data_IF_982196745373
#
_entry.id   IF_982196745373
#
_cell.length_a   1.000
_cell.length_b   1.000
_cell.length_c   1.000
_cell.angle_alpha   90.00
_cell.angle_beta   90.00
_cell.angle_gamma   90.00
#
_symmetry.space_group_name_H-M   'P 1'
#
loop_
_entity.id
_entity.type
_entity.pdbx_description
1 polymer ?
#
# COMPACT_ATOMS: atom_id res chain seq x y z
N UNK A 1 11.63 -38.29 -34.84
CA UNK A 1 12.19 -36.60 -34.61
C UNK A 1 11.62 -35.57 -34.31
N UNK A 2 10.57 -35.40 -34.43
CA UNK A 2 9.96 -34.44 -34.55
C UNK A 2 8.74 -34.03 -32.79
N UNK A 3 9.07 -35.10 -32.01
CA UNK A 3 8.17 -35.27 -30.88
C UNK A 3 9.64 -34.40 -29.18
N UNK A 4 10.89 -34.25 -29.67
CA UNK A 4 11.69 -34.05 -29.21
C UNK A 4 11.84 -32.18 -28.91
N UNK A 5 11.91 -31.97 -30.34
CA UNK A 5 11.52 -30.77 -30.06
C UNK A 5 10.46 -29.50 -29.05
N UNK A 6 9.12 -30.04 -29.63
CA UNK A 6 7.85 -29.83 -28.61
C UNK A 6 8.50 -29.61 -27.63
N UNK A 7 8.97 -30.73 -26.58
CA UNK A 7 9.09 -30.85 -25.37
C UNK A 7 10.08 -30.17 -24.23
N UNK A 8 11.41 -29.77 -25.37
CA UNK A 8 12.62 -28.34 -25.54
C UNK A 8 11.85 -27.16 -25.13
N UNK A 9 10.72 -26.99 -26.59
CA UNK A 9 10.20 -25.26 -26.79
C UNK A 9 9.53 -25.33 -25.09
N UNK A 10 8.40 -26.66 -24.74
CA UNK A 10 7.73 -26.35 -23.53
C UNK A 10 8.83 -26.27 -21.83
N UNK A 11 9.60 -26.66 -22.19
CA UNK A 11 10.51 -26.11 -20.85
C UNK A 11 10.95 -25.42 -20.72
N UNK A 12 11.28 -24.38 -21.48
CA UNK A 12 12.11 -23.17 -21.73
C UNK A 12 11.36 -22.17 -21.91
N UNK A 13 10.08 -22.68 -21.97
CA UNK A 13 8.66 -21.22 -22.40
C UNK A 13 7.96 -21.78 -20.90
N UNK A 14 7.94 -22.48 -20.42
CA UNK A 14 7.82 -22.39 -18.92
C UNK A 14 8.62 -21.75 -17.96
N UNK A 15 10.01 -22.02 -17.87
CA UNK A 15 10.83 -21.23 -17.12
C UNK A 15 10.88 -19.59 -17.65
N UNK A 16 10.96 -19.29 -18.46
CA UNK A 16 10.84 -17.81 -18.67
C UNK A 16 9.35 -17.14 -18.08
N UNK A 17 8.10 -18.16 -18.55
CA UNK A 17 6.77 -17.80 -18.01
C UNK A 17 6.82 -17.47 -16.68
N UNK A 18 7.81 -18.08 -15.34
CA UNK A 18 7.59 -18.29 -14.59
C UNK A 18 7.96 -17.50 -13.46
N UNK A 19 9.26 -16.38 -13.87
CA UNK A 19 9.78 -15.18 -13.73
C UNK A 19 9.03 -14.13 -14.00
N UNK A 20 8.46 -14.20 -14.59
CA UNK A 20 7.57 -13.27 -15.43
C UNK A 20 5.96 -13.06 -15.25
N UNK A 21 5.58 -13.86 -14.25
CA UNK A 21 4.62 -14.05 -13.23
C UNK A 21 5.32 -13.75 -11.87
N UNK A 22 6.25 -13.64 -11.13
CA UNK A 22 6.10 -13.25 -9.72
C UNK A 22 6.62 -12.13 -9.99
N UNK A 23 7.26 -11.59 -11.14
CA UNK A 23 7.58 -9.86 -11.71
C UNK A 23 6.58 -9.46 -11.99
N UNK A 24 5.73 -9.95 -12.57
CA UNK A 24 4.36 -9.40 -12.74
C UNK A 24 3.38 -9.30 -11.30
N UNK A 25 3.28 -10.15 -10.56
CA UNK A 25 2.56 -10.01 -9.44
C UNK A 25 3.49 -9.07 -8.20
N UNK A 26 4.37 -9.28 -8.57
CA UNK A 26 5.02 -8.21 -7.39
C UNK A 26 5.44 -6.55 -8.14
N UNK A 27 5.71 -6.47 -9.58
CA UNK A 27 4.99 -4.97 -9.53
C UNK A 27 3.87 -4.23 -9.19
N UNK A 28 2.49 -5.26 -9.65
CA UNK A 28 1.40 -5.03 -9.52
C UNK A 28 0.75 -5.07 -8.10
N UNK A 29 1.45 -5.33 -6.96
CA UNK A 29 1.43 -4.98 -5.34
C UNK A 29 2.48 -4.04 -5.18
N UNK A 30 3.32 -3.83 -5.51
CA UNK A 30 4.29 -2.94 -5.36
C UNK A 30 3.72 -1.26 -5.80
N UNK A 31 3.52 -1.62 -7.14
CA UNK A 31 2.67 0.24 -7.91
C UNK A 31 1.40 0.28 -7.68
N UNK A 32 0.60 -1.05 -6.98
CA UNK A 32 -0.53 -1.05 -6.69
C UNK A 32 -0.59 0.07 -4.59
N UNK A 33 -0.25 -0.55 -4.71
CA UNK A 33 0.03 -0.07 -2.92
C UNK A 33 1.17 1.00 -2.89
N UNK A 34 2.25 1.11 -3.57
CA UNK A 34 3.12 2.81 -3.22
C UNK A 34 2.65 3.81 -3.04
N UNK A 35 1.97 4.20 -3.92
CA UNK A 35 1.14 5.67 -3.85
C UNK A 35 0.21 5.96 -2.76
N UNK A 36 -0.51 4.58 -2.66
CA UNK A 36 -1.25 5.08 -1.44
C UNK A 36 -0.88 4.81 -0.01
N UNK A 37 0.18 4.18 -0.07
CA UNK A 37 0.69 4.19 1.52
C UNK A 37 1.74 5.36 1.34
N UNK A 38 2.35 5.72 0.66
CA UNK A 38 2.85 7.17 0.35
C UNK A 38 3.62 7.17 1.32
N UNK A 39 5.23 6.76 1.54
CA UNK A 39 5.95 6.40 2.47
C UNK A 39 6.84 8.01 2.43
N UNK A 40 6.98 8.37 1.45
CA UNK A 40 7.45 9.56 1.23
C UNK A 40 7.26 11.11 1.95
N UNK A 41 5.94 10.58 1.70
CA UNK A 41 4.87 12.02 2.16
C UNK A 41 4.74 12.02 3.52
N UNK A 42 4.44 10.15 4.14
CA UNK A 42 4.15 10.60 5.54
C UNK A 42 5.82 10.39 6.51
N UNK A 43 6.80 10.76 5.65
CA UNK A 43 8.22 10.98 6.33
C UNK A 43 8.77 12.09 7.75
N UNK A 44 7.83 13.22 6.73
CA UNK A 44 7.51 14.42 7.32
C UNK A 44 7.07 14.31 8.61
N UNK A 45 5.97 14.15 8.58
CA UNK A 45 4.81 13.55 9.60
C UNK A 45 5.08 12.72 10.98
N UNK A 46 5.92 11.50 10.55
CA UNK A 46 6.30 10.69 10.84
C UNK A 46 7.72 11.74 11.86
N UNK A 47 8.66 12.49 11.29
CA UNK A 47 9.35 12.90 11.78
C UNK A 47 9.18 13.98 13.18
N UNK A 48 7.81 15.09 12.31
CA UNK A 48 7.16 15.87 13.17
C UNK A 48 6.76 14.76 14.68
N UNK A 49 5.83 14.00 14.63
CA UNK A 49 5.51 13.16 15.22
C UNK A 49 6.55 12.46 16.26
N UNK A 50 7.74 12.56 16.18
CA UNK A 50 8.65 12.07 16.95
C UNK A 50 10.23 12.51 17.08
N UNK A 51 9.77 14.14 17.07
CA UNK A 51 11.01 15.20 17.08
C UNK A 51 11.47 15.09 18.45
N UNK A 52 10.77 14.72 19.35
CA UNK A 52 11.06 14.38 20.53
C UNK A 52 11.84 13.27 21.35
N UNK A 53 11.67 12.75 20.11
CA UNK A 53 12.81 11.02 20.58
C UNK A 53 14.21 11.09 20.09
N UNK A 54 15.00 10.53 20.59
CA UNK A 54 15.96 10.13 20.42
C UNK A 54 16.10 9.51 18.93
N UNK A 55 17.14 9.67 18.38
CA UNK A 55 17.56 8.66 16.85
C UNK A 55 17.19 7.47 17.07
N UNK A 56 17.96 6.81 18.64
CA UNK A 56 17.67 5.25 18.49
C UNK A 56 16.11 4.64 18.79
N UNK A 57 15.28 5.35 19.33
CA UNK A 57 14.09 5.48 19.47
C UNK A 57 12.94 5.30 18.43
N UNK A 58 13.65 6.60 17.78
CA UNK A 58 12.91 6.76 16.56
C UNK A 58 13.02 5.41 15.09
N UNK A 59 14.65 5.42 15.46
CA UNK A 59 14.45 4.04 14.64
C UNK A 59 14.00 2.69 15.07
N UNK A 60 13.75 2.77 16.58
CA UNK A 60 12.90 1.73 16.69
C UNK A 60 11.61 1.58 16.77
N UNK A 61 11.20 2.78 16.78
CA UNK A 61 9.49 3.42 16.10
C UNK A 61 9.29 2.94 14.74
N UNK A 62 10.33 3.18 13.66
CA UNK A 62 10.25 3.21 12.46
C UNK A 62 9.93 1.27 11.79
N UNK A 63 11.00 0.60 12.57
CA UNK A 63 11.00 -0.73 12.11
C UNK A 63 9.60 -0.87 12.78
N UNK A 64 8.97 -0.66 14.19
CA UNK A 64 7.86 -1.12 14.68
C UNK A 64 6.39 -0.71 13.36
N UNK A 65 6.60 0.28 13.14
CA UNK A 65 5.36 0.84 12.24
C UNK A 65 5.62 0.04 10.61
N UNK A 66 7.08 -0.33 10.42
CA UNK A 66 6.91 -0.74 9.08
C UNK A 66 6.57 -2.60 9.44
N UNK A 67 6.82 -3.07 10.00
CA UNK A 67 6.36 -4.66 10.78
C UNK A 67 5.08 -4.60 10.71
N UNK A 68 3.84 -3.32 11.68
CA UNK A 68 2.90 -3.39 12.04
C UNK A 68 2.27 -3.30 10.46
N UNK A 69 2.49 -2.21 9.71
CA UNK A 69 2.09 -1.38 8.04
C UNK A 69 2.23 -3.10 7.41
N UNK A 70 2.86 -4.09 7.29
CA UNK A 70 3.24 -5.29 6.86
C UNK A 70 2.73 -6.72 7.08
N UNK A 71 1.88 -6.28 8.37
CA UNK A 71 1.09 -7.40 8.92
C UNK A 71 -0.61 -6.86 8.82
N UNK A 72 -0.52 -5.63 8.78
CA UNK A 72 -2.29 -5.18 8.41
C UNK A 72 -2.10 -5.38 6.46
N UNK A 73 -1.17 -5.11 5.75
CA UNK A 73 -1.54 -5.31 4.60
C UNK A 73 -1.68 -6.92 4.12
N UNK A 74 -0.65 -7.86 4.81
CA UNK A 74 -0.66 -9.43 4.52
C UNK A 74 -1.97 -10.06 4.86
N UNK A 75 -2.15 -9.23 6.03
CA UNK A 75 -3.43 -9.50 7.02
C UNK A 75 -4.49 -9.17 5.58
N UNK A 76 -5.15 -7.70 5.11
CA UNK A 76 -5.76 -7.99 4.62
C UNK A 76 -5.95 -8.09 3.02
N UNK A 77 -4.72 -8.68 2.71
CA UNK A 77 -4.25 -10.10 1.09
C UNK A 77 -4.92 -10.67 1.41
N UNK A 78 -4.65 -11.66 2.67
CA UNK A 78 -4.91 -12.90 2.77
C UNK A 78 -6.85 -13.06 3.38
N UNK A 79 -6.78 -12.46 4.74
CA UNK A 79 -8.35 -12.37 5.50
C UNK A 79 -9.45 -11.88 4.34
N UNK A 80 -9.03 -10.78 3.74
CA UNK A 80 -9.57 -9.69 2.94
C UNK A 80 -10.95 -10.61 2.12
N UNK A 81 -10.41 -11.07 1.29
CA UNK A 81 -11.26 -12.20 0.43
C UNK A 81 -12.10 -12.54 1.09
N UNK A 82 -11.91 -13.39 2.26
CA UNK A 82 -12.94 -14.78 3.02
C UNK A 82 -13.55 -13.49 4.03
N UNK A 83 -13.07 -12.79 4.42
CA UNK A 83 -14.02 -11.52 5.30
C UNK A 83 -15.24 -10.90 4.20
N UNK A 84 -14.92 -10.83 2.94
CA UNK A 84 -15.87 -10.10 2.09
C UNK A 84 -16.61 -11.32 1.74
N UNK A 85 -16.37 -12.41 1.62
CA UNK A 85 -17.10 -13.37 1.16
C UNK A 85 -18.38 -13.59 2.48
N UNK A 86 -17.73 -13.79 3.41
CA UNK A 86 -18.91 -13.59 4.36
C UNK A 86 -19.76 -12.88 4.50
N UNK A 87 -19.25 -11.58 4.40
CA UNK A 87 -20.64 -10.66 4.47
C UNK A 87 -21.44 -9.84 3.33
N UNK A 88 -21.23 -10.95 2.30
CA UNK A 88 -21.78 -11.02 1.05
C UNK A 88 -20.99 -9.57 0.03
N UNK A 89 -20.31 -9.44 0.65
CA UNK A 89 -19.44 -7.91 -0.18
C UNK A 89 -18.86 -8.28 -1.38
N UNK A 90 -19.66 -7.41 -2.43
CA UNK A 90 -18.38 -7.87 -4.01
C UNK A 90 -17.75 -7.10 -4.20
N UNK A 91 -16.51 -7.18 -4.59
CA UNK A 91 -15.26 -6.62 -5.03
C UNK A 91 -15.44 -5.36 -5.24
N UNK A 92 -16.21 -5.10 -6.17
CA UNK A 92 -16.34 -3.68 -6.69
C UNK A 92 -17.14 -3.05 -5.70
N UNK A 93 -17.71 -2.89 -4.64
CA UNK A 93 -18.24 -2.14 -3.98
C UNK A 93 -17.04 -1.86 -2.90
N UNK A 94 -16.11 -2.78 -2.68
CA UNK A 94 -14.80 -2.42 -1.65
C UNK A 94 -14.28 -1.33 -2.36
N UNK A 95 -14.16 -1.74 -3.81
CA UNK A 95 -13.43 -1.07 -4.50
C UNK A 95 -13.41 0.78 -4.28
N UNK A 96 -15.11 1.05 -4.40
CA UNK A 96 -15.41 1.84 -4.63
C UNK A 96 -15.45 3.00 -3.47
N UNK A 97 -15.72 2.07 -2.03
CA UNK A 97 -15.18 2.51 -0.89
C UNK A 97 -13.89 3.14 -0.50
N UNK A 98 -13.33 2.06 -0.68
CA UNK A 98 -11.69 2.40 -0.60
C UNK A 98 -11.35 3.58 -1.54
N UNK A 99 -11.57 3.74 -2.86
CA UNK A 99 -10.87 4.68 -3.45
C UNK A 99 -12.06 6.01 -3.16
N UNK A 100 -13.53 5.74 -2.21
CA UNK A 100 -13.89 7.26 -1.99
C UNK A 100 -13.02 7.64 -0.61
N UNK A 101 -12.21 6.58 0.35
CA UNK A 101 -11.91 7.11 1.21
C UNK A 101 -10.58 7.72 1.10
N UNK A 102 -9.69 7.34 -0.13
CA UNK A 102 -8.41 7.82 -0.33
C UNK A 102 -8.82 9.10 -0.86
N UNK A 103 -9.99 9.36 -1.68
CA UNK A 103 -10.16 10.50 -2.45
C UNK A 103 -10.20 11.28 -1.49
N UNK A 104 -10.94 11.24 -0.72
CA UNK A 104 -11.32 12.15 0.76
C UNK A 104 -10.04 12.48 1.66
N UNK A 105 -9.22 11.37 1.35
CA UNK A 105 -7.82 11.45 2.35
C UNK A 105 -7.00 12.79 1.46
N UNK A 106 -7.05 12.34 0.42
CA UNK A 106 -6.50 13.36 -1.00
C UNK A 106 -6.79 14.66 -0.76
N UNK A 107 -7.88 14.78 -0.56
CA UNK A 107 -9.00 16.05 -0.71
C UNK A 107 -8.34 16.85 0.72
N UNK A 108 -8.48 15.73 1.80
CA UNK A 108 -8.31 16.90 2.91
C UNK A 108 -7.01 17.18 2.57
N UNK A 109 -6.06 16.54 2.61
CA UNK A 109 -4.47 16.79 2.71
C UNK A 109 -4.24 18.14 1.38
N UNK A 110 -5.07 18.31 -0.03
CA UNK A 110 -4.64 19.13 -0.22
C UNK A 110 -5.23 20.62 -0.06
N UNK A 111 -6.68 20.63 0.67
CA UNK A 111 -7.23 21.38 0.96
C UNK A 111 -7.10 22.55 2.83
N UNK A 112 -5.89 21.56 3.38
CA UNK A 112 -5.66 22.13 5.18
C UNK A 112 -4.42 22.99 4.62
N UNK A 113 -4.64 24.01 5.45
CA UNK A 113 -3.94 25.10 5.55
C UNK A 113 -2.71 25.39 5.97
N UNK A 114 -2.82 24.19 7.27
CA UNK A 114 -2.16 24.44 8.87
C UNK A 114 -1.56 22.99 8.76
N UNK A 115 -0.45 22.67 8.85
CA UNK A 115 0.59 21.32 9.12
C UNK A 115 0.27 20.84 10.56
N UNK A 116 0.19 22.02 11.54
CA UNK A 116 0.23 21.98 12.91
C UNK A 116 -0.69 21.23 13.74
N UNK A 117 -1.87 21.16 12.59
CA UNK A 117 -3.58 20.76 13.25
C UNK A 117 -3.35 18.97 12.74
N UNK A 118 -2.73 18.75 11.48
CA UNK A 118 -2.48 17.00 11.11
C UNK A 118 -2.26 16.20 12.34
N UNK A 119 -1.64 17.00 13.86
CA UNK A 119 -1.20 16.22 14.91
C UNK A 119 -2.46 15.75 15.46
N UNK A 120 -3.94 16.62 15.29
CA UNK A 120 -4.82 16.42 16.41
C UNK A 120 -4.75 16.40 17.59
N UNK A 121 -2.87 16.65 17.84
CA UNK A 121 -2.70 16.00 19.76
C UNK A 121 -1.99 17.64 19.80
N UNK A 122 -2.09 18.07 21.65
CA UNK A 122 -1.61 19.09 21.92
C UNK A 122 -0.47 19.28 21.80
N UNK A 123 0.15 19.87 21.29
CA UNK A 123 2.24 20.63 21.15
C UNK A 123 1.91 20.69 22.49
N UNK A 124 2.65 19.50 23.39
CA UNK A 124 3.29 20.26 24.99
C UNK A 124 3.08 18.48 25.62
N UNK A 125 3.04 17.17 25.12
CA UNK A 125 3.07 16.16 26.62
C UNK A 125 3.81 15.14 26.24
N UNK A 126 4.71 14.78 26.70
CA UNK A 126 5.76 13.25 26.84
C UNK A 126 4.66 12.05 26.45
N UNK A 127 3.84 12.29 25.66
CA UNK A 127 2.96 11.04 25.51
C UNK A 127 3.28 10.18 24.65
N UNK A 128 3.83 8.70 25.09
CA UNK A 128 4.78 7.58 24.52
C UNK A 128 3.73 7.22 22.72
N UNK A 129 4.06 8.29 21.85
CA UNK A 129 3.96 7.72 20.49
C UNK A 129 3.34 6.23 20.82
N UNK A 130 2.00 5.95 20.24
CA UNK A 130 2.15 4.25 19.84
C UNK A 130 2.76 3.82 19.02
N UNK A 131 3.28 2.92 18.42
CA UNK A 131 3.81 2.13 16.89
C UNK A 131 2.26 2.43 16.28
N UNK A 132 1.40 1.53 16.66
CA UNK A 132 0.44 0.97 15.93
C UNK A 132 -0.81 2.10 15.85
N UNK A 133 -1.06 2.94 16.75
CA UNK A 133 -1.98 4.33 16.52
C UNK A 133 -1.33 5.43 17.22
N UNK A 134 -0.94 6.48 16.16
CA UNK A 134 -1.56 6.87 15.04
C UNK A 134 -0.62 6.59 14.09
N UNK A 135 0.61 6.10 14.22
CA UNK A 135 1.68 5.83 13.25
C UNK A 135 1.20 4.79 12.06
N UNK A 136 1.11 3.34 12.60
CA UNK A 136 0.83 2.41 11.72
C UNK A 136 -0.25 2.94 10.73
N UNK A 137 -1.59 3.16 11.89
CA UNK A 137 -3.09 3.09 11.39
C UNK A 137 -3.22 4.65 11.90
N UNK A 138 -3.96 5.62 11.24
CA UNK A 138 -4.32 5.64 9.50
C UNK A 138 -2.67 6.18 9.11
N UNK A 139 -2.14 6.78 9.43
CA UNK A 139 -0.92 7.26 9.29
C UNK A 139 0.02 6.92 7.95
N UNK A 140 0.39 5.64 7.77
CA UNK A 140 0.99 4.67 7.24
C UNK A 140 -0.04 3.91 6.05
N UNK A 141 -0.87 3.29 7.06
CA UNK A 141 -1.79 2.18 6.47
C UNK A 141 -2.89 2.10 6.67
N UNK A 142 -3.68 2.85 5.33
CA UNK A 142 -4.84 3.41 5.88
C UNK A 142 -6.14 2.42 5.58
N UNK A 143 -7.61 2.33 5.32
CA UNK A 143 -8.70 1.48 5.05
C UNK A 143 -8.26 1.47 3.05
N UNK A 144 -8.19 2.94 2.60
CA UNK A 144 -7.50 2.62 1.03
C UNK A 144 -6.27 1.89 0.86
N UNK A 145 -5.47 1.51 1.12
CA UNK A 145 -4.48 0.91 1.15
C UNK A 145 -4.86 -0.64 1.63
N UNK A 146 -5.32 -0.87 2.65
CA UNK A 146 -6.09 -2.18 2.84
C UNK A 146 -7.11 -2.74 1.86
N UNK A 147 -8.13 -1.71 1.36
CA UNK A 147 -8.98 -2.12 0.23
C UNK A 147 -8.03 -2.53 -0.96
N UNK A 148 -7.12 -1.98 -1.85
CA UNK A 148 -5.94 -2.48 -2.40
C UNK A 148 -5.45 -3.70 -2.24
N UNK A 149 -4.97 -3.99 -0.95
CA UNK A 149 -4.40 -5.41 -0.85
C UNK A 149 -5.64 -6.90 -0.80
N UNK A 150 -6.50 -6.10 -0.23
CA UNK A 150 -8.16 -6.92 -0.37
C UNK A 150 -8.04 -7.66 -1.87
N UNK A 151 -8.16 -6.27 -2.60
CA UNK A 151 -8.54 -6.40 -4.12
C UNK A 151 -7.28 -7.36 -4.87
N UNK A 152 -6.09 -7.02 -4.44
CA UNK A 152 -5.02 -7.87 -5.18
C UNK A 152 -5.22 -9.46 -4.31
N UNK A 153 -5.60 -9.90 -3.19
CA UNK A 153 -6.40 -11.07 -2.56
C UNK A 153 -7.31 -11.44 -3.34
N UNK A 154 -7.76 -10.85 -3.86
CA UNK A 154 -9.16 -11.78 -4.26
C UNK A 154 -9.34 -12.07 -5.89
N UNK A 155 -8.02 -11.74 -6.41
CA UNK A 155 -7.69 -11.53 -8.05
C UNK A 155 -7.56 -13.41 -8.30
N UNK A 156 -8.82 -13.87 -8.57
CA UNK A 156 -9.48 -15.00 -9.14
C UNK A 156 -8.40 -15.11 -10.87
N UNK A 157 -7.36 -16.21 -10.76
CA UNK A 157 -7.27 -16.61 -12.07
C UNK A 157 -8.33 -17.46 -12.81
N UNK A 158 -8.52 -17.39 -14.08
CA UNK A 158 -9.61 -17.83 -14.81
C UNK A 158 -9.31 -19.62 -15.18
N UNK A 159 -10.12 -20.32 -14.76
CA UNK A 159 -10.17 -21.59 -14.55
C UNK A 159 -9.45 -22.13 -13.71
N UNK A 160 -9.09 -23.50 -13.26
CA UNK A 160 -8.28 -24.27 -12.67
C UNK A 160 -7.19 -24.08 -12.68
N UNK A 161 -6.22 -23.11 -12.18
CA UNK A 161 -5.22 -22.82 -11.87
C UNK A 161 -4.30 -24.21 -11.63
N UNK A 162 -2.93 -24.41 -11.85
CA UNK A 162 -2.13 -24.84 -11.62
C UNK A 162 -1.43 -24.82 -10.12
N UNK A 163 -1.33 -25.38 -8.79
CA UNK A 163 -0.66 -24.92 -7.82
C UNK A 163 0.50 -24.08 -8.03
N UNK A 164 1.66 -24.16 -9.07
CA UNK A 164 2.89 -23.37 -9.03
C UNK A 164 2.63 -22.35 -9.75
N UNK A 165 1.18 -21.47 -10.09
CA UNK A 165 1.08 -20.40 -10.88
C UNK A 165 0.75 -19.99 -9.55
N UNK A 166 -0.60 -20.16 -8.38
CA UNK A 166 -0.96 -19.84 -7.46
C UNK A 166 0.08 -19.49 -6.37
N UNK A 167 1.36 -20.38 -6.26
CA UNK A 167 2.29 -20.13 -5.63
C UNK A 167 3.31 -18.86 -6.09
N UNK A 168 3.49 -19.00 -7.20
CA UNK A 168 4.28 -17.85 -7.93
C UNK A 168 3.52 -16.39 -8.08
N UNK A 169 2.52 -16.39 -8.02
CA UNK A 169 1.73 -14.93 -7.79
C UNK A 169 1.54 -14.68 -6.30
N UNK A 170 1.52 -15.56 -5.85
CA UNK A 170 1.48 -15.29 -3.64
C UNK A 170 2.72 -14.93 -3.39
N UNK A 171 3.60 -15.27 -4.41
CA UNK A 171 4.96 -15.26 -3.86
C UNK A 171 5.57 -13.87 -4.26
N UNK A 172 5.53 -13.20 -5.61
CA UNK A 172 5.32 -11.97 -6.07
C UNK A 172 4.50 -11.19 -5.28
N UNK A 173 3.00 -11.23 -4.94
CA UNK A 173 2.57 -10.40 -3.95
C UNK A 173 3.41 -10.41 -3.11
N UNK A 174 3.36 -11.18 -2.13
CA UNK A 174 4.34 -11.07 -0.85
C UNK A 174 5.89 -10.30 -0.72
N UNK A 175 6.41 -10.52 -1.80
CA UNK A 175 7.30 -10.04 -2.08
C UNK A 175 7.52 -8.41 -2.15
N UNK A 176 6.27 -7.88 -2.83
CA UNK A 176 5.60 -6.81 -2.98
C UNK A 176 5.27 -5.76 -1.91
N UNK A 177 4.51 -6.49 -1.02
CA UNK A 177 4.45 -6.45 0.66
C UNK A 177 6.18 -5.76 1.27
N UNK A 178 6.87 -6.71 1.09
CA UNK A 178 7.86 -6.86 2.19
C UNK A 178 8.68 -5.35 1.38
N UNK A 179 8.66 -5.01 0.10
CA UNK A 179 9.25 -4.16 -0.44
C UNK A 179 8.58 -2.85 -0.16
N UNK A 180 7.09 -2.81 -0.06
CA UNK A 180 6.14 -1.83 0.46
C UNK A 180 6.93 -1.29 2.29
N UNK A 181 6.98 -2.50 2.72
CA UNK A 181 7.37 -2.26 4.06
C UNK A 181 8.97 -1.95 4.63
N UNK A 182 9.85 -2.06 3.86
CA UNK A 182 11.39 -2.01 3.15
C UNK A 182 11.65 -0.34 3.46
N UNK A 183 10.47 0.15 2.20
CA UNK A 183 10.53 1.96 1.90
C UNK A 183 9.83 2.47 2.83
N UNK A 184 8.57 1.76 3.74
CA UNK A 184 8.07 2.62 4.88
C UNK A 184 8.94 2.51 5.92
N UNK A 185 10.16 1.86 6.25
CA UNK A 185 11.42 1.80 7.66
C UNK A 185 12.79 2.61 6.85
N UNK A 186 13.01 2.72 5.68
CA UNK A 186 13.82 3.69 5.36
C UNK A 186 13.17 4.84 4.88
N UNK A 187 12.15 5.29 4.77
CA UNK A 187 11.67 6.65 4.66
C UNK A 187 11.56 7.18 6.08
N UNK A 188 10.70 6.44 6.90
CA UNK A 188 10.91 6.92 8.53
C UNK A 188 12.45 7.23 8.96
N UNK A 189 13.45 6.21 8.50
CA UNK A 189 14.58 6.25 8.97
C UNK A 189 15.57 7.13 8.84
N UNK A 190 15.12 7.81 7.41
CA UNK A 190 15.67 8.74 6.75
C UNK A 190 15.17 10.19 6.92
N UNK A 191 13.94 9.90 7.79
CA UNK A 191 13.00 11.46 7.73
C UNK A 191 13.39 12.91 8.29
N UNK A 192 14.40 12.41 9.13
CA UNK A 192 15.16 13.81 9.75
C UNK A 192 15.88 14.31 8.51
N UNK A 193 16.50 13.72 7.94
CA UNK A 193 17.64 13.86 6.47
C UNK A 193 16.02 14.68 5.31
N UNK A 194 15.78 13.93 5.08
CA UNK A 194 14.05 14.54 4.16
C UNK A 194 13.72 16.00 4.42
N UNK A 195 13.55 15.99 6.03
CA UNK A 195 12.85 17.09 6.46
C UNK A 195 13.63 18.50 6.15
N UNK A 196 14.96 17.82 6.68
CA UNK A 196 16.29 18.67 6.25
C UNK A 196 16.39 19.32 5.23
N UNK A 197 16.77 18.28 4.41
CA UNK A 197 17.13 18.82 3.27
C UNK A 197 16.24 19.28 1.68
N UNK A 198 14.83 19.10 2.36
CA UNK A 198 14.00 19.53 1.26
C UNK A 198 13.35 21.14 1.78
N UNK A 199 13.50 21.15 3.25
CA UNK A 199 12.86 22.46 3.93
C UNK A 199 11.66 22.21 3.79
N UNK A 200 10.96 23.67 5.07
CA UNK A 200 9.69 24.02 4.79
C UNK A 200 8.43 23.80 4.18
N UNK A 201 9.35 24.72 2.99
CA UNK A 201 8.75 24.87 1.74
C UNK A 201 8.59 23.45 0.76
N UNK A 202 9.76 23.08 0.82
CA UNK A 202 9.70 21.69 -0.12
C UNK A 202 8.84 20.69 0.51
N UNK A 203 8.64 20.41 1.41
CA UNK A 203 7.88 19.41 2.34
C UNK A 203 6.51 19.70 1.80
N UNK A 204 6.45 20.87 2.21
CA UNK A 204 4.73 21.70 1.44
C UNK A 204 4.33 21.45 0.24
N UNK A 205 5.45 21.74 -0.65
CA UNK A 205 5.29 21.57 -2.16
C UNK A 205 4.81 19.65 -2.66
N UNK A 206 5.58 18.70 -2.26
CA UNK A 206 5.87 17.33 -1.85
C UNK A 206 4.53 16.79 -1.70
N UNK A 207 4.29 17.47 -0.38
CA UNK A 207 2.47 17.21 0.16
C UNK A 207 1.56 17.16 -0.78
N UNK A 208 1.79 18.59 -1.12
CA UNK A 208 -0.03 19.04 -1.60
C UNK A 208 0.40 18.31 -3.02
N UNK A 209 1.80 18.23 -4.07
CA UNK A 209 2.03 17.11 -4.87
C UNK A 209 1.38 15.42 -5.09
N UNK A 210 1.90 14.92 -3.60
CA UNK A 210 1.28 14.21 -3.41
C UNK A 210 0.03 13.69 -2.79
N UNK A 211 -0.46 15.04 -2.34
CA UNK A 211 -2.04 14.68 -2.52
C UNK A 211 -3.07 14.50 -3.47
N UNK A 212 -2.48 15.77 -4.39
CA UNK A 212 -3.33 15.45 -6.13
C UNK A 212 -3.40 14.36 -6.37
N UNK A 213 -2.16 13.89 -6.48
CA UNK A 213 -1.38 12.28 -6.89
C UNK A 213 -2.77 11.44 -6.37
N UNK A 214 -3.09 11.22 -4.94
CA UNK A 214 -3.90 10.03 -4.14
C UNK A 214 -4.75 10.96 -4.42
N UNK A 215 -5.36 12.08 -4.52
CA UNK A 215 -7.01 11.96 -5.03
C UNK A 215 -7.25 11.43 -6.38
N UNK A 216 -6.37 11.87 -7.55
CA UNK A 216 -6.66 10.78 -8.61
C UNK A 216 -6.31 9.39 -8.61
N UNK A 217 -5.65 8.55 -7.83
CA UNK A 217 -5.77 7.53 -7.57
C UNK A 217 -7.13 7.03 -7.31
N UNK A 218 -7.57 7.58 -6.08
CA UNK A 218 -8.79 7.23 -5.32
C UNK A 218 -10.17 7.54 -6.23
N UNK A 219 -9.94 8.47 -7.32
CA UNK A 219 -10.70 8.46 -8.47
C UNK A 219 -10.55 7.49 -9.39
N UNK A 220 -9.63 6.83 -9.56
CA UNK A 220 -9.08 5.72 -10.73
C UNK A 220 -9.76 4.62 -10.24
N UNK A 221 -9.34 4.68 -8.75
CA UNK A 221 -9.85 3.05 -7.90
C UNK A 221 -11.68 3.81 -7.60
N UNK A 222 -11.92 4.65 -7.67
CA UNK A 222 -13.56 4.26 -7.35
C UNK A 222 -13.98 3.93 -9.41
N UNK A 223 -13.67 4.51 -10.06
CA UNK A 223 -13.71 4.34 -11.32
C UNK A 223 -13.69 3.20 -11.93
N UNK A 224 -12.80 2.31 -11.69
CA UNK A 224 -12.98 0.89 -11.78
C UNK A 224 -13.39 0.30 -11.05
N UNK A 225 -13.87 0.50 -10.23
CA UNK A 225 -15.23 0.13 -9.15
C UNK A 225 -16.14 0.12 -9.77
N UNK A 226 -16.84 1.03 -10.34
CA UNK A 226 -18.05 1.02 -10.41
C UNK A 226 -18.28 0.48 -12.16
N UNK A 227 -17.21 0.90 -12.92
CA UNK A 227 -17.28 -0.30 -14.39
C UNK A 227 -17.55 -1.48 -14.34
N UNK A 228 -16.50 -2.15 -12.98
CA UNK A 228 -16.48 -3.30 -12.56
C UNK A 228 -18.14 -3.59 -12.13
N UNK A 229 -18.51 -2.76 -11.01
CA UNK A 229 -20.04 -3.20 -11.24
C UNK A 229 -21.77 -3.40 -11.82
N UNK A 230 -20.96 -2.28 -13.07
CA UNK A 230 -22.11 -2.43 -14.39
C UNK A 230 -21.73 -3.64 -15.44
N UNK A 231 -20.49 -4.28 -15.26
CA UNK A 231 -20.05 -5.77 -16.39
C UNK A 231 -20.45 -6.56 -15.70
N UNK A 232 -21.21 -6.69 -14.25
CA UNK A 232 -21.64 -7.75 -13.92
C UNK A 232 -23.05 -7.89 -14.76
N UNK A 233 -23.39 -9.28 -15.08
CA UNK A 233 -24.60 -9.25 -15.36
C UNK A 233 -25.75 -9.79 -14.50
N UNK A 234 -26.82 -8.80 -14.24
CA UNK A 234 -27.57 -8.94 -13.43
C UNK A 234 -28.29 -10.33 -13.43
#
# INVERSE_FOLDING_TARGET
MRRSYFLRCRVVAAGSITLNDIAGAFLLTFAGLFPIVNPIEAAPFFFGLTSGLSAAERNALARKVAINGFALLLGSMVLGPYLLEFFGIRLPVVRIAGGVVVTALGWKLLTQEDWSDHAGMPAGGRRKVGSFYPLTMPLTVGPGSMSVAITIGSRKTPGIPPLTEIAQKMTGALLGIIAIALTIYLAYRFASTMARVLGESGVEVLVRLSAFILMCIGIEIIWNGYSALIALPH
#
